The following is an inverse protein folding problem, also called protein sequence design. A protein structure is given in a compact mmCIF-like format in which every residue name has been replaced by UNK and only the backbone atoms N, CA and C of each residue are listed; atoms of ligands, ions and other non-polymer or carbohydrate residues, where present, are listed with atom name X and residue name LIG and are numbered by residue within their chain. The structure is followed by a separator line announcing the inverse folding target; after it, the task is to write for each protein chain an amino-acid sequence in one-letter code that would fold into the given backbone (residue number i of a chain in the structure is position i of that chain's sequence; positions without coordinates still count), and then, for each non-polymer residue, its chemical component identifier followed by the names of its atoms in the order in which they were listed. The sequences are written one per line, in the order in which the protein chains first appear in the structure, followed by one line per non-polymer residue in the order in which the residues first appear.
data_IF_998688969584
#
_entry.id   IF_998688969584
#
_cell.length_a   1.000
_cell.length_b   1.000
_cell.length_c   1.000
_cell.angle_alpha   90.00
_cell.angle_beta   90.00
_cell.angle_gamma   90.00
#
_symmetry.space_group_name_H-M   'P 1'
#
loop_
_entity.id
_entity.type
_entity.pdbx_description
1 polymer ?
#
# COMPACT_ATOMS: atom_id res chain seq x y z
N UNK A 1 -15.87 -1.52 -9.32
CA UNK A 1 -14.34 -1.48 -8.60
C UNK A 1 -13.51 -2.96 -7.35
N UNK A 2 -14.94 -3.47 -7.02
CA UNK A 2 -14.51 -3.92 -5.56
C UNK A 2 -13.83 -5.15 -6.14
N UNK A 3 -14.23 -6.34 -7.07
CA UNK A 3 -14.30 -7.74 -6.46
C UNK A 3 -12.56 -8.42 -6.79
N UNK A 4 -11.81 -7.48 -7.75
CA UNK A 4 -10.60 -8.14 -7.43
C UNK A 4 -9.40 -7.83 -6.88
N UNK A 5 -9.39 -6.46 -6.49
CA UNK A 5 -9.02 -5.89 -4.73
C UNK A 5 -8.92 -6.90 -3.77
N UNK A 6 -10.31 -7.01 -3.79
CA UNK A 6 -10.83 -8.03 -2.63
C UNK A 6 -9.87 -9.66 -2.74
N UNK A 7 -9.86 -9.67 -3.97
CA UNK A 7 -9.14 -11.12 -4.00
C UNK A 7 -7.86 -11.12 -4.06
N UNK A 8 -6.98 -10.12 -4.02
CA UNK A 8 -5.88 -9.74 -4.25
C UNK A 8 -5.26 -9.67 -2.43
N UNK A 9 -6.01 -9.01 -1.56
CA UNK A 9 -5.70 -8.44 -0.27
C UNK A 9 -6.14 -10.20 0.51
N UNK A 10 -6.96 -10.99 0.31
CA UNK A 10 -7.64 -11.93 0.83
C UNK A 10 -6.34 -12.80 0.54
N UNK A 11 -5.77 -13.20 -1.23
CA UNK A 11 -4.59 -13.87 -1.85
C UNK A 11 -3.26 -13.60 -0.99
N UNK A 12 -3.20 -12.18 -0.64
CA UNK A 12 -1.85 -11.73 -0.29
C UNK A 12 -2.03 -12.55 1.48
N UNK A 13 -3.00 -11.92 2.06
CA UNK A 13 -3.49 -12.72 3.60
C UNK A 13 -2.70 -14.17 3.76
N UNK A 14 -3.69 -14.76 2.98
CA UNK A 14 -3.58 -16.22 2.45
C UNK A 14 -2.17 -16.51 2.31
N UNK A 15 -1.35 -15.92 1.75
CA UNK A 15 -0.17 -16.25 0.69
C UNK A 15 0.75 -16.27 2.27
N UNK A 16 0.69 -15.16 2.54
CA UNK A 16 1.75 -14.32 3.55
C UNK A 16 1.28 -15.27 5.19
N UNK A 17 0.23 -15.65 5.24
CA UNK A 17 0.06 -16.90 6.37
C UNK A 17 0.44 -18.19 5.83
N UNK A 18 0.01 -19.00 4.61
CA UNK A 18 0.71 -19.95 4.44
C UNK A 18 2.22 -20.19 4.33
N UNK A 19 3.31 -19.44 3.72
CA UNK A 19 4.37 -19.04 3.75
C UNK A 19 5.06 -18.38 5.09
N UNK A 20 4.90 -17.90 5.43
CA UNK A 20 5.26 -17.09 6.91
C UNK A 20 5.13 -17.15 8.10
N UNK A 21 3.94 -18.14 7.90
CA UNK A 21 2.81 -18.40 9.03
C UNK A 21 1.93 -17.24 9.75
N UNK A 22 1.28 -17.15 11.00
CA UNK A 22 0.78 -16.33 11.44
C UNK A 22 1.03 -15.65 12.09
N UNK A 23 1.81 -15.59 13.03
CA UNK A 23 3.23 -14.94 13.67
C UNK A 23 3.71 -13.97 12.73
N UNK A 24 4.35 -14.19 11.77
CA UNK A 24 4.82 -13.41 10.78
C UNK A 24 4.25 -12.47 10.52
N UNK A 25 2.78 -12.70 9.88
CA UNK A 25 1.58 -12.09 9.01
C UNK A 25 1.21 -11.19 9.92
N UNK A 26 0.67 -11.51 11.56
CA UNK A 26 0.62 -10.44 12.09
C UNK A 26 1.65 -9.37 12.76
N UNK A 27 3.20 -9.74 12.99
CA UNK A 27 4.14 -8.90 13.10
C UNK A 27 4.52 -7.75 11.95
N UNK A 28 3.84 -8.35 10.40
CA UNK A 28 4.00 -7.88 8.77
C UNK A 28 2.57 -6.55 8.68
N UNK A 29 1.68 -6.96 9.84
CA UNK A 29 0.41 -6.51 9.74
C UNK A 29 0.76 -4.85 10.60
N UNK A 30 1.53 -5.33 12.31
CA UNK A 30 2.34 -4.38 12.76
C UNK A 30 2.88 -3.07 12.09
N UNK A 31 3.92 -3.71 11.64
CA UNK A 31 4.53 -3.49 10.98
C UNK A 31 4.40 -1.90 10.17
N UNK A 32 3.55 -2.26 9.06
CA UNK A 32 2.57 -1.86 8.29
C UNK A 32 1.46 -0.61 8.90
N UNK A 33 1.10 -0.73 9.97
CA UNK A 33 0.31 -0.08 10.81
C UNK A 33 1.15 1.17 11.49
N UNK A 34 2.65 0.43 11.95
CA UNK A 34 4.32 1.26 12.32
C UNK A 34 4.14 2.08 11.34
N UNK A 35 4.30 1.98 10.19
CA UNK A 35 4.61 2.48 8.82
C UNK A 35 3.85 3.52 8.12
N UNK A 36 2.89 3.62 8.23
CA UNK A 36 1.79 4.18 8.07
C UNK A 36 1.69 5.59 9.55
N UNK A 37 1.85 5.12 10.60
CA UNK A 37 2.00 6.11 11.54
C UNK A 37 3.06 7.53 11.29
N UNK A 38 4.06 6.92 11.15
CA UNK A 38 5.26 7.56 10.62
C UNK A 38 5.44 8.30 9.07
N UNK A 39 6.07 9.82 9.47
CA UNK A 39 5.85 11.05 8.03
C UNK A 39 5.50 10.32 6.91
N UNK A 40 6.22 9.45 6.36
CA UNK A 40 6.52 9.03 5.14
C UNK A 40 5.47 8.04 4.98
N UNK A 41 4.91 7.03 5.39
CA UNK A 41 3.59 6.10 5.40
C UNK A 41 2.43 7.16 5.49
N UNK A 42 2.77 8.72 6.26
CA UNK A 42 1.05 9.51 6.04
C UNK A 42 1.05 10.23 4.67
N UNK A 43 2.18 10.47 4.13
CA UNK A 43 2.30 11.20 2.63
C UNK A 43 2.11 9.68 1.65
N UNK A 44 2.54 8.69 1.80
CA UNK A 44 1.66 7.74 1.04
C UNK A 44 0.29 7.38 1.07
N UNK A 45 -0.36 7.03 2.27
CA UNK A 45 -1.37 7.23 2.48
C UNK A 45 -2.69 8.10 1.85
N UNK A 46 -1.53 9.84 1.45
CA UNK A 46 -2.39 10.94 1.19
C UNK A 46 -2.25 11.33 -0.28
N UNK A 47 -0.99 10.83 -0.82
CA UNK A 47 -0.80 10.27 -2.13
C UNK A 47 -2.00 8.76 -2.99
N UNK A 48 -2.46 8.59 -1.92
CA UNK A 48 -3.07 7.00 -2.28
C UNK A 48 -4.73 7.39 -2.61
N UNK A 49 -4.85 8.38 -1.25
CA UNK A 49 -6.31 8.41 -0.85
C UNK A 49 -6.51 9.94 -2.13
N UNK A 50 -6.12 10.86 -2.35
CA UNK A 50 -5.84 11.68 -3.07
C UNK A 50 -6.22 11.09 -4.97
N UNK A 51 -5.58 10.61 -5.11
CA UNK A 51 -5.57 9.49 -6.35
C UNK A 51 -6.69 8.59 -6.75
N UNK A 52 -7.26 8.35 -5.42
CA UNK A 52 -8.20 7.42 -5.34
C UNK A 52 -9.48 8.25 -5.55
N UNK A 53 -9.90 9.70 -5.08
CA UNK A 53 -10.75 10.17 -5.54
C UNK A 53 -10.61 11.09 -6.74
N UNK A 54 -9.68 11.18 -7.77
CA UNK A 54 -9.44 11.73 -8.89
C UNK A 54 -10.48 10.81 -9.73
N UNK A 55 -10.24 11.50 -11.44
CA UNK A 55 -11.15 11.28 -12.61
C UNK A 55 -10.24 10.29 -13.33
N UNK A 56 -8.98 9.80 -12.82
CA UNK A 56 -7.70 8.86 -13.81
C UNK A 56 -8.55 7.28 -13.84
N UNK A 57 -8.17 6.85 -14.52
CA UNK A 57 -8.33 5.41 -14.24
C UNK A 57 -7.53 4.52 -13.61
N UNK A 58 -7.42 3.31 -13.14
CA UNK A 58 -7.16 2.47 -12.63
C UNK A 58 -5.68 1.95 -13.06
N UNK A 59 -5.33 2.22 -13.87
CA UNK A 59 -4.04 2.29 -14.62
C UNK A 59 -3.17 3.67 -14.81
N UNK A 60 -3.44 4.45 -14.44
CA UNK A 60 -3.11 5.98 -14.51
C UNK A 60 -3.10 5.86 -12.83
N UNK A 61 -3.95 5.81 -11.95
CA UNK A 61 -4.24 6.31 -10.42
C UNK A 61 -2.92 5.39 -10.16
N UNK A 62 -2.78 3.84 -10.22
CA UNK A 62 -1.50 3.26 -9.70
C UNK A 62 -0.51 3.83 -10.23
N UNK A 63 0.08 4.41 -11.41
CA UNK A 63 1.31 4.76 -12.19
C UNK A 63 1.43 6.03 -11.24
N UNK A 64 0.47 6.74 -11.52
CA UNK A 64 0.67 8.02 -10.70
C UNK A 64 1.19 8.18 -9.36
N UNK A 65 0.54 7.09 -8.58
CA UNK A 65 1.32 6.83 -7.08
C UNK A 65 2.30 6.42 -7.09
N UNK A 66 2.79 5.28 -7.79
CA UNK A 66 4.15 4.52 -7.65
C UNK A 66 5.14 6.07 -8.39
N UNK A 67 4.96 7.04 -9.31
CA UNK A 67 6.08 7.80 -9.50
C UNK A 67 5.82 8.52 -8.71
N UNK A 68 4.79 9.70 -7.37
CA UNK A 68 4.34 9.92 -6.15
C UNK A 68 5.54 9.46 -5.29
N UNK A 69 5.47 8.08 -4.91
CA UNK A 69 5.86 7.10 -4.07
C UNK A 69 7.46 7.27 -4.21
N UNK A 70 7.89 7.51 -5.23
CA UNK A 70 9.15 6.70 -5.78
C UNK A 70 9.88 7.76 -5.62
N UNK A 71 9.24 9.27 -6.09
CA UNK A 71 10.08 10.82 -5.77
C UNK A 71 9.94 10.83 -4.10
N UNK A 72 9.18 10.73 -4.08
CA UNK A 72 9.16 11.09 -2.50
C UNK A 72 10.05 10.02 -1.34
N UNK A 73 10.54 8.73 -1.84
CA UNK A 73 11.65 7.93 -1.02
C UNK A 73 12.33 8.62 -1.78
N UNK A 74 13.01 9.10 -2.63
CA UNK A 74 14.33 9.43 -3.52
C UNK A 74 14.35 10.71 -2.82
N UNK A 75 13.57 11.79 -2.69
CA UNK A 75 13.86 12.95 -1.89
C UNK A 75 14.35 12.84 -0.44
N UNK A 76 13.91 11.84 0.49
CA UNK A 76 14.08 11.53 1.50
C UNK A 76 15.56 10.52 1.80
N UNK A 77 16.09 10.71 0.67
CA UNK A 77 17.24 9.78 0.77
C UNK A 77 17.31 8.29 0.67
N UNK A 78 16.04 7.75 0.41
CA UNK A 78 15.57 6.49 0.84
C UNK A 78 15.58 5.59 -0.78
N UNK A 79 16.11 4.80 -1.04
CA UNK A 79 16.65 3.69 -2.09
C UNK A 79 15.53 2.57 -1.73
N UNK A 80 14.20 2.58 -2.56
CA UNK A 80 13.18 1.73 -2.63
C UNK A 80 13.35 1.00 -3.76
N UNK A 81 12.94 -0.46 -3.42
CA UNK A 81 13.06 -1.39 -4.80
C UNK A 81 11.19 -1.36 -5.44
N UNK A 82 11.18 -1.14 -6.51
CA UNK A 82 9.97 -0.95 -7.20
C UNK A 82 9.04 -2.30 -6.80
N UNK A 83 9.27 -3.64 -6.61
CA UNK A 83 8.20 -4.12 -5.22
C UNK A 83 7.91 -4.15 -4.16
N UNK A 84 8.48 -2.54 -3.95
CA UNK A 84 8.21 -2.55 -2.43
C UNK A 84 7.61 -0.83 -2.44
N UNK A 85 7.56 -0.66 -3.42
CA UNK A 85 6.95 0.37 -4.04
C UNK A 85 5.71 0.09 -3.73
N UNK A 86 4.94 -1.02 -4.87
CA UNK A 86 4.30 -1.16 -5.22
C UNK A 86 3.46 -2.21 -4.46
N UNK A 87 3.87 -2.75 -3.20
CA UNK A 87 3.60 -3.67 -1.91
C UNK A 87 3.04 -2.30 -0.84
N UNK A 88 3.66 -1.38 -0.74
CA UNK A 88 3.17 0.23 0.07
C UNK A 88 2.33 0.77 -0.53
N UNK A 89 1.99 0.58 -1.90
CA UNK A 89 0.63 1.38 -2.57
C UNK A 89 -0.63 0.49 -2.06
N UNK A 90 -0.19 -1.27 -2.16
CA UNK A 90 -1.16 -1.91 -1.99
C UNK A 90 -1.54 -2.31 -0.54
N UNK A 91 -0.76 -2.19 0.18
CA UNK A 91 -1.07 -1.48 2.36
C UNK A 91 -1.83 -0.56 2.20
N UNK A 92 -1.65 0.90 1.54
CA UNK A 92 -2.01 2.04 1.48
C UNK A 92 -3.59 1.98 1.05
N UNK A 93 -4.03 1.43 -0.14
CA UNK A 93 -5.36 0.96 -0.22
C UNK A 93 -6.01 0.34 0.65
N UNK A 94 -5.69 -0.82 1.27
CA UNK A 94 -6.35 -1.79 1.96
C UNK A 94 -6.28 -0.81 3.53
N UNK A 95 -5.51 -0.39 3.76
CA UNK A 95 -5.45 0.77 4.65
C UNK A 95 -7.00 1.55 4.84
N UNK A 96 -6.94 2.40 3.76
CA UNK A 96 -7.87 3.42 3.20
C UNK A 96 -9.19 2.89 3.48
N UNK A 97 -9.51 1.16 2.85
CA UNK A 97 -10.96 0.75 2.89
C UNK A 97 -11.39 -0.19 4.33
N UNK A 98 -9.95 -0.27 5.24
CA UNK A 98 -10.26 -0.49 6.70
C UNK A 98 -10.94 0.58 7.25
N UNK A 99 -10.98 2.00 7.28
CA UNK A 99 -11.00 3.28 7.72
C UNK A 99 -12.69 3.60 7.24
N UNK A 100 -12.83 2.83 5.76
CA UNK A 100 -14.62 3.01 5.54
C UNK A 100 -15.44 2.41 5.53
N UNK A 101 -14.79 0.82 6.19
CA UNK A 101 -15.85 -0.05 7.11
C UNK A 101 -16.23 0.36 8.48
#
# INVERSE_FOLDING_TARGET
MFGWFKKLGRFFKKFVVVIFGKAAAKALAEAAKKMFQNAFGSVVLAIVAELSASNLSNGEKRRAAYDRIKAEAEARGVEMKDSLINLVIEMAVLRLKDLSE
#
